data_IF_380102815596
#
_entry.id   IF_380102815596
#
_cell.length_a   1.000
_cell.length_b   1.000
_cell.length_c   1.000
_cell.angle_alpha   90.00
_cell.angle_beta   90.00
_cell.angle_gamma   90.00
#
_symmetry.space_group_name_H-M   'P 1'
#
loop_
_entity.id
_entity.type
_entity.pdbx_description
1 polymer ?
#
# COMPACT_ATOMS: atom_id res chain seq x y z
N UNK A 1 -21.52 7.02 -10.69
CA UNK A 1 -21.88 7.89 -9.27
C UNK A 1 -20.67 7.01 -8.53
N UNK A 2 -19.40 7.63 -8.45
CA UNK A 2 -18.13 7.27 -7.71
C UNK A 2 -17.80 7.99 -6.68
N UNK A 3 -18.65 8.49 -5.82
CA UNK A 3 -18.32 8.56 -4.13
C UNK A 3 -17.92 7.82 -3.49
N UNK A 4 -17.24 6.80 -3.55
CA UNK A 4 -16.23 6.00 -2.85
C UNK A 4 -14.89 6.47 -2.99
N UNK A 5 -14.09 7.35 -3.70
CA UNK A 5 -12.73 7.38 -3.62
C UNK A 5 -12.26 8.60 -2.97
N UNK A 6 -12.84 9.15 -1.79
CA UNK A 6 -12.07 9.94 -1.07
C UNK A 6 -12.20 9.47 0.96
N UNK A 7 -10.90 9.58 1.17
CA UNK A 7 -11.12 9.23 2.64
C UNK A 7 -12.31 10.94 4.05
N UNK A 8 -12.20 10.25 4.62
CA UNK A 8 -13.65 10.66 5.65
C UNK A 8 -13.21 12.02 5.94
N UNK A 9 -12.13 12.20 6.29
CA UNK A 9 -11.02 13.24 6.72
C UNK A 9 -10.95 14.18 5.65
N UNK A 10 -11.00 14.24 4.24
CA UNK A 10 -11.01 14.97 3.15
C UNK A 10 -11.52 15.49 2.90
N UNK A 11 -12.90 14.52 2.53
CA UNK A 11 -14.30 14.77 2.43
C UNK A 11 -14.47 16.03 3.66
N UNK A 12 -14.56 15.51 4.69
CA UNK A 12 -14.74 16.85 6.02
C UNK A 12 -14.27 18.01 5.18
N UNK A 13 -12.99 18.43 4.85
CA UNK A 13 -12.16 19.36 4.69
C UNK A 13 -13.17 19.80 3.61
N UNK A 14 -13.27 19.35 2.48
CA UNK A 14 -13.67 20.22 1.71
C UNK A 14 -15.27 20.80 1.41
N UNK A 15 -15.81 19.99 2.44
CA UNK A 15 -17.72 20.10 3.09
C UNK A 15 -17.17 21.82 3.44
N UNK A 16 -16.08 21.54 4.81
CA UNK A 16 -16.20 22.84 5.72
C UNK A 16 -15.77 24.11 5.00
N UNK A 17 -14.77 23.43 3.89
CA UNK A 17 -14.15 24.79 2.73
C UNK A 17 -15.51 25.15 1.76
N UNK A 18 -16.39 24.33 1.68
CA UNK A 18 -17.24 24.97 0.83
C UNK A 18 -18.68 25.50 1.60
N UNK A 19 -18.82 24.63 2.68
CA UNK A 19 -20.33 24.96 3.49
C UNK A 19 -19.76 25.90 4.55
N UNK A 20 -19.46 26.92 5.11
CA UNK A 20 -18.82 27.63 6.10
C UNK A 20 -19.98 27.69 7.21
N UNK A 21 -20.62 28.03 7.55
CA UNK A 21 -22.11 27.58 8.63
C UNK A 21 -22.53 26.17 8.67
N UNK A 22 -22.24 25.10 8.10
CA UNK A 22 -23.00 24.18 8.88
C UNK A 22 -21.86 22.98 8.99
N UNK A 23 -20.98 23.21 10.21
CA UNK A 23 -20.68 22.53 10.88
C UNK A 23 -20.79 21.37 11.41
N UNK A 24 -21.87 21.21 12.08
CA UNK A 24 -22.63 20.26 13.19
C UNK A 24 -24.00 19.36 12.36
N UNK A 25 -23.75 19.85 10.97
CA UNK A 25 -24.75 19.01 10.14
C UNK A 25 -23.46 18.66 9.11
N UNK A 26 -22.71 18.70 8.67
CA UNK A 26 -21.81 18.27 7.99
C UNK A 26 -21.42 16.81 8.63
N UNK A 27 -21.18 17.56 10.26
CA UNK A 27 -20.44 16.49 11.50
C UNK A 27 -21.47 15.15 11.51
N UNK A 28 -22.68 15.52 11.83
CA UNK A 28 -23.89 14.61 11.84
C UNK A 28 -23.61 13.80 10.20
N UNK A 29 -24.10 14.55 9.17
CA UNK A 29 -23.98 13.85 7.69
C UNK A 29 -22.70 12.84 7.58
N UNK A 30 -21.29 13.50 7.99
CA UNK A 30 -20.80 12.18 8.08
C UNK A 30 -20.32 11.29 9.17
N UNK A 31 -21.35 11.28 10.33
CA UNK A 31 -21.44 10.25 11.37
C UNK A 31 -22.59 9.41 10.58
N UNK A 32 -23.90 9.73 9.85
CA UNK A 32 -24.12 9.01 9.54
C UNK A 32 -23.88 8.03 8.45
N UNK A 33 -22.63 8.78 6.84
CA UNK A 33 -22.17 8.07 6.00
C UNK A 33 -20.93 7.44 6.55
N UNK A 34 -20.56 7.16 7.97
CA UNK A 34 -19.68 6.54 8.48
C UNK A 34 -20.72 5.40 9.10
N UNK A 35 -21.54 5.41 9.63
CA UNK A 35 -22.33 4.58 10.56
C UNK A 35 -23.14 3.86 9.48
N UNK A 36 -23.13 3.92 7.70
CA UNK A 36 -24.11 3.76 6.89
C UNK A 36 -23.07 2.83 6.12
N UNK A 37 -21.61 3.12 6.47
CA UNK A 37 -21.04 2.40 5.95
C UNK A 37 -20.35 2.84 4.09
N UNK A 38 -20.85 4.07 4.22
CA UNK A 38 -20.92 4.43 2.79
C UNK A 38 -19.26 5.05 2.83
N UNK A 39 -18.82 5.59 3.80
CA UNK A 39 -17.49 5.95 3.91
C UNK A 39 -16.35 4.98 4.76
N UNK A 40 -16.61 3.93 3.89
CA UNK A 40 -15.45 3.19 4.79
C UNK A 40 -14.06 3.18 4.29
N UNK A 41 -12.94 4.17 5.58
CA UNK A 41 -11.46 4.41 5.13
C UNK A 41 -10.81 2.68 5.12
N UNK A 42 -11.66 1.90 5.34
CA UNK A 42 -11.35 0.44 4.92
C UNK A 42 -11.21 -0.12 3.59
N UNK A 43 -12.08 0.60 2.96
CA UNK A 43 -12.86 0.39 1.47
C UNK A 43 -11.75 1.24 0.67
N UNK A 44 -11.52 2.34 0.61
CA UNK A 44 -10.75 3.19 0.18
C UNK A 44 -9.38 2.38 0.48
N UNK A 45 -8.85 2.10 1.14
CA UNK A 45 -7.46 1.59 1.76
C UNK A 45 -7.23 0.21 0.76
N UNK A 46 -8.33 -0.55 1.14
CA UNK A 46 -8.42 -1.96 -0.09
C UNK A 46 -8.31 -1.28 -1.37
N UNK A 47 -8.92 -0.77 -1.98
CA UNK A 47 -8.58 0.17 -3.43
C UNK A 47 -7.35 0.86 -3.49
N UNK A 48 -6.73 0.91 -2.37
CA UNK A 48 -5.67 2.50 -2.75
C UNK A 48 -4.42 1.47 -2.44
N UNK A 49 -4.48 -0.17 -1.79
CA UNK A 49 -3.62 -0.97 -1.84
C UNK A 49 -3.50 -1.70 -2.92
N UNK A 50 -4.82 -1.69 -3.67
CA UNK A 50 -4.86 -3.01 -4.76
C UNK A 50 -4.48 -2.18 -6.34
N UNK A 51 -4.61 -0.65 -6.32
CA UNK A 51 -4.38 -0.30 -6.85
C UNK A 51 -2.43 0.09 -7.49
N UNK A 52 -2.33 0.29 -5.96
CA UNK A 52 -0.88 0.53 -5.79
C UNK A 52 0.09 -1.31 -5.81
N UNK A 53 -0.77 -2.11 -5.42
CA UNK A 53 0.00 -3.70 -5.86
C UNK A 53 0.06 -4.43 -7.02
N UNK A 54 -1.18 -3.55 -7.95
CA UNK A 54 -0.70 -3.50 -9.56
C UNK A 54 0.69 -3.10 -10.16
N UNK A 55 1.12 -2.04 -9.51
CA UNK A 55 2.14 -1.38 -9.92
C UNK A 55 3.74 -2.59 -9.13
N UNK A 56 4.24 -2.81 -10.54
CA UNK A 56 5.38 -3.94 -10.11
C UNK A 56 6.53 -3.11 -8.99
N UNK A 57 6.36 -1.89 -9.13
CA UNK A 57 7.76 -1.06 -8.19
C UNK A 57 7.19 -1.03 -7.29
N UNK A 58 6.37 -0.80 -6.51
CA UNK A 58 5.96 -0.30 -5.00
C UNK A 58 5.86 -1.52 -4.29
N UNK A 59 6.67 -1.27 -2.76
CA UNK A 59 6.51 -2.21 -2.00
C UNK A 59 5.70 -1.99 -0.63
N UNK A 60 5.34 -3.31 0.16
CA UNK A 60 4.56 -2.73 0.99
C UNK A 60 4.52 -1.53 1.97
N UNK A 61 5.94 -1.11 2.34
CA UNK A 61 6.02 0.27 2.91
C UNK A 61 6.07 1.42 2.78
N UNK A 62 5.78 1.24 1.43
CA UNK A 62 5.95 2.76 0.99
C UNK A 62 4.46 2.96 0.49
N UNK A 63 3.19 1.60 0.20
CA UNK A 63 1.90 1.72 0.80
C UNK A 63 1.69 2.24 1.82
N UNK A 64 1.92 1.77 2.50
CA UNK A 64 1.91 1.90 4.24
C UNK A 64 2.61 3.01 4.52
N UNK A 65 3.44 3.99 4.14
CA UNK A 65 3.98 4.97 4.36
C UNK A 65 2.60 6.20 3.95
N UNK A 66 2.27 5.82 2.62
CA UNK A 66 1.22 6.75 1.76
C UNK A 66 -0.50 6.73 2.11
N UNK A 67 -0.56 5.56 2.77
CA UNK A 67 -2.23 5.61 3.60
C UNK A 67 -1.74 6.25 5.11
N UNK A 68 -0.81 6.01 5.47
CA UNK A 68 -0.73 6.67 7.09
C UNK A 68 -0.29 8.27 7.00
N UNK A 69 0.15 8.72 5.61
CA UNK A 69 0.21 10.08 5.17
C UNK A 69 -1.40 10.59 4.87
N UNK A 70 -2.56 9.96 4.86
CA UNK A 70 -3.50 9.92 4.17
C UNK A 70 -4.69 10.11 5.69
N UNK A 71 -4.02 9.48 6.81
CA UNK A 71 -5.07 9.46 7.98
C UNK A 71 -5.39 7.87 8.41
N UNK A 72 -5.01 7.04 7.24
CA UNK A 72 -5.42 5.65 7.81
C UNK A 72 -4.48 5.33 8.76
N UNK A 73 -4.96 4.57 9.92
CA UNK A 73 -4.21 3.76 11.08
C UNK A 73 -3.21 3.06 10.62
N UNK A 74 -2.30 2.56 11.19
CA UNK A 74 -0.79 1.55 10.54
C UNK A 74 -1.42 0.45 10.67
N UNK A 75 -2.31 0.19 11.40
CA UNK A 75 -3.03 -1.27 12.03
C UNK A 75 -4.10 -1.29 10.78
N UNK A 76 -4.72 -0.75 10.42
CA UNK A 76 -6.01 -0.84 9.69
C UNK A 76 -5.11 -1.05 8.36
N UNK A 77 -4.31 -0.69 8.09
CA UNK A 77 -3.03 -0.44 6.96
C UNK A 77 -2.59 -1.90 6.59
N UNK A 78 -1.78 -2.09 7.62
CA UNK A 78 -1.45 -3.17 7.98
C UNK A 78 -2.41 -4.59 7.62
N UNK A 79 -2.95 -4.84 8.01
CA UNK A 79 -3.96 -5.67 8.12
C UNK A 79 -5.09 -5.90 6.70
N UNK A 80 -5.34 -5.16 6.19
CA UNK A 80 -6.15 -4.89 4.96
C UNK A 80 -4.56 -5.06 3.81
N UNK A 81 -3.53 -4.78 3.96
CA UNK A 81 -2.37 -5.38 3.50
C UNK A 81 -2.22 -6.42 3.25
N UNK A 82 -2.07 -7.50 4.33
CA UNK A 82 -2.51 -8.69 4.97
C UNK A 82 -3.30 -9.49 4.21
N UNK A 83 -4.33 -8.85 4.23
CA UNK A 83 -5.54 -9.87 3.57
C UNK A 83 -5.31 -9.29 2.26
N UNK A 84 -5.23 -8.61 1.32
CA UNK A 84 -5.08 -8.25 -0.22
C UNK A 84 -3.61 -8.95 -0.64
N UNK A 85 -2.68 -9.26 0.12
CA UNK A 85 -1.18 -9.30 -0.41
C UNK A 85 -0.05 -10.18 0.82
N UNK A 86 -0.20 -11.36 0.67
CA UNK A 86 0.07 -12.22 1.68
C UNK A 86 2.14 -12.22 1.07
N UNK A 87 2.55 -12.46 2.08
CA UNK A 87 3.91 -12.84 2.51
C UNK A 87 4.26 -13.93 1.09
N UNK A 88 4.11 -14.83 0.12
CA UNK A 88 3.88 -15.45 -0.90
C UNK A 88 4.10 -14.27 -2.03
N UNK A 89 3.08 -13.63 -2.29
CA UNK A 89 2.91 -12.22 -2.64
C UNK A 89 3.98 -11.37 -3.40
N UNK A 90 4.77 -11.05 -1.98
CA UNK A 90 5.79 -10.10 -2.18
C UNK A 90 6.90 -10.72 -2.96
N UNK A 91 6.98 -11.88 -2.05
CA UNK A 91 8.02 -12.64 -2.43
C UNK A 91 7.98 -13.22 -3.79
N UNK A 92 7.44 -13.55 -4.45
CA UNK A 92 6.84 -13.71 -5.93
C UNK A 92 7.11 -12.33 -6.82
N UNK A 93 6.68 -11.10 -6.69
CA UNK A 93 7.09 -9.82 -7.21
C UNK A 93 8.75 -9.58 -6.69
N UNK A 94 9.29 -9.91 -5.70
CA UNK A 94 10.37 -9.58 -5.69
C UNK A 94 11.28 -10.67 -7.14
N UNK A 95 11.10 -12.09 -6.46
CA UNK A 95 11.63 -12.87 -7.20
C UNK A 95 11.18 -12.57 -8.95
N UNK A 96 10.43 -12.23 -9.20
CA UNK A 96 10.35 -11.30 -10.57
C UNK A 96 11.20 -10.35 -11.30
N UNK A 97 11.00 -9.40 -10.25
CA UNK A 97 12.27 -8.54 -10.37
C UNK A 97 13.65 -8.63 -10.27
N UNK A 98 14.16 -9.62 -9.73
CA UNK A 98 15.25 -10.23 -9.56
C UNK A 98 15.47 -10.93 -10.77
N UNK A 99 14.59 -11.78 -11.58
CA UNK A 99 14.86 -12.40 -12.84
C UNK A 99 14.56 -11.57 -13.79
N UNK A 100 14.09 -10.47 -13.49
CA UNK A 100 14.39 -9.33 -14.58
C UNK A 100 15.86 -8.76 -14.42
N UNK A 101 16.41 -8.74 -13.46
CA UNK A 101 17.60 -7.81 -13.22
C UNK A 101 18.99 -8.80 -13.19
N UNK A 102 18.38 -9.85 -13.02
CA UNK A 102 19.41 -11.04 -13.95
C UNK A 102 20.08 -11.71 -14.35
N UNK A 103 18.44 -11.19 -15.47
CA UNK A 103 18.48 -11.53 -17.17
C UNK A 103 19.80 -10.92 -17.77
N UNK A 104 20.58 -9.66 -17.07
CA UNK A 104 21.33 -9.17 -17.56
C UNK A 104 22.82 -9.79 -17.50
N UNK A 105 23.14 -11.17 -17.11
CA UNK A 105 24.49 -11.64 -16.91
C UNK A 105 25.43 -10.72 -16.22
N UNK A 106 25.10 -9.24 -15.72
CA UNK A 106 26.48 -8.75 -14.87
C UNK A 106 26.27 -9.91 -13.48
N UNK A 107 27.43 -10.04 -13.23
CA UNK A 107 27.79 -9.93 -11.74
C UNK A 107 26.96 -9.13 -10.45
N UNK A 108 25.98 -9.31 -10.57
CA UNK A 108 25.01 -8.40 -9.97
C UNK A 108 25.27 -8.86 -8.32
N UNK A 109 26.06 -8.01 -7.58
CA UNK A 109 26.13 -8.55 -6.41
C UNK A 109 24.63 -8.30 -5.44
N UNK A 110 24.87 -9.22 -4.49
CA UNK A 110 23.40 -9.66 -3.69
C UNK A 110 22.61 -8.23 -3.10
N UNK A 111 24.18 -7.36 -2.98
CA UNK A 111 24.23 -6.09 -1.91
C UNK A 111 23.44 -5.08 -3.00
N UNK A 112 23.81 -5.49 -4.20
CA UNK A 112 23.27 -3.63 -5.17
C UNK A 112 21.70 -4.29 -5.59
N UNK A 113 21.51 -5.62 -6.08
CA UNK A 113 19.99 -6.04 -6.00
C UNK A 113 19.11 -5.49 -4.74
N UNK A 114 19.34 -5.79 -3.29
CA UNK A 114 18.74 -6.01 -2.29
C UNK A 114 18.72 -4.17 -1.91
N UNK A 115 19.80 -3.43 -2.14
CA UNK A 115 19.43 -1.94 -2.63
C UNK A 115 18.54 -1.86 -3.81
N UNK A 116 18.25 -1.52 -4.79
CA UNK A 116 17.74 -2.08 -5.61
C UNK A 116 16.29 -2.22 -5.07
N UNK A 117 15.78 -3.18 -4.55
CA UNK A 117 14.85 -3.59 -4.12
C UNK A 117 13.87 -2.64 -2.84
N UNK A 118 15.16 -2.23 -1.74
CA UNK A 118 14.60 -0.96 -0.97
C UNK A 118 14.89 0.25 -1.35
N UNK A 119 15.57 0.31 -2.60
CA UNK A 119 14.94 1.94 -2.91
C UNK A 119 13.36 1.97 -3.69
N UNK A 120 12.60 0.76 -3.98
CA UNK A 120 11.43 0.42 -4.19
C UNK A 120 10.70 -0.09 -3.43
N UNK A 121 11.02 0.50 -1.71
CA UNK A 121 10.17 0.20 -1.20
C UNK A 121 9.49 -1.26 -0.49
N UNK A 122 10.57 -2.12 -1.01
CA UNK A 122 10.51 -3.22 -0.22
C UNK A 122 10.78 -3.37 0.95
N UNK A 123 9.84 -4.15 1.96
CA UNK A 123 11.01 -4.91 3.31
C UNK A 123 12.10 -5.81 3.19
N UNK A 124 13.19 -5.09 3.82
CA UNK A 124 14.16 -5.68 3.79
C UNK A 124 14.43 -7.50 4.03
N UNK A 125 13.17 -7.93 5.32
CA UNK A 125 12.99 -9.64 5.34
C UNK A 125 12.42 -9.73 4.05
N UNK A 126 11.16 -9.54 3.18
CA UNK A 126 11.47 -10.43 2.08
C UNK A 126 12.58 -10.14 1.41
N UNK A 127 12.99 -9.21 1.02
CA UNK A 127 14.38 -8.90 0.05
C UNK A 127 14.88 -9.87 0.41
N UNK A 128 16.05 -10.19 1.84
CA UNK A 128 16.92 -10.80 2.46
C UNK A 128 15.95 -13.09 2.16
N UNK A 129 15.25 -12.81 2.47
CA UNK A 129 14.16 -14.04 2.64
C UNK A 129 14.40 -14.79 0.93
N UNK A 130 13.89 -13.81 -0.41
CA UNK A 130 14.01 -13.86 -1.79
C UNK A 130 15.21 -14.20 -1.86
N UNK A 131 16.20 -13.32 -1.36
CA UNK A 131 17.98 -13.60 -2.11
C UNK A 131 18.46 -14.80 -1.89
N UNK A 132 17.90 -15.38 -0.24
CA UNK A 132 18.75 -16.71 0.08
C UNK A 132 17.57 -17.39 -0.69
N UNK A 133 16.36 -17.50 -0.99
CA UNK A 133 15.77 -18.70 -1.57
C UNK A 133 16.30 -19.02 -3.19
N UNK A 134 16.71 -17.61 -4.37
CA UNK A 134 17.37 -17.85 -5.01
C UNK A 134 18.87 -18.41 -5.49
N UNK A 135 19.13 -18.29 -3.98
CA UNK A 135 20.62 -19.05 -3.55
C UNK A 135 20.57 -20.26 -3.30
N UNK A 136 19.78 -20.83 -2.62
CA UNK A 136 19.38 -22.57 -2.83
C UNK A 136 18.83 -23.31 -3.81
N UNK A 137 17.82 -22.65 -4.54
CA UNK A 137 17.54 -23.09 -5.91
C UNK A 137 18.58 -23.20 -6.65
N UNK A 138 20.21 -23.13 -6.38
CA UNK A 138 21.17 -23.00 -7.48
C UNK A 138 22.11 -23.67 -6.89
N UNK A 139 21.99 -24.62 -5.93
CA UNK A 139 22.55 -25.53 -5.32
C UNK A 139 21.82 -27.12 -5.70
#
# INVERSE_FOLDING_TARGET
MEFGNIPVRKLKRKLIARFHNHEPEIERCLEELQSEDYLSDQRFTQLFIESRLNNKRVGPFKIVADLQQRGIDRDTAHSIMDELADEEFWLSKIKDNLEELCKGNKKNNRQALGQKLFQRGFAYEFINQALNDLNFSRY
#
